data_IF_087128881083
#
_entry.id   IF_087128881083
#
_cell.length_a   1.000
_cell.length_b   1.000
_cell.length_c   1.000
_cell.angle_alpha   90.00
_cell.angle_beta   90.00
_cell.angle_gamma   90.00
#
_symmetry.space_group_name_H-M   'P 1'
#
loop_
_entity.id
_entity.type
_entity.pdbx_description
1 polymer ?
#
# COMPACT_ATOMS: atom_id res chain seq x y z
N UNK A 1 17.02 -10.14 3.51
CA UNK A 1 16.15 -8.33 3.18
C UNK A 1 14.65 -8.69 3.62
N UNK A 2 13.81 -10.20 3.57
CA UNK A 2 12.19 -10.12 3.96
C UNK A 2 12.10 -9.89 5.28
N UNK A 3 13.47 -10.18 6.30
CA UNK A 3 13.40 -10.41 7.90
C UNK A 3 13.21 -8.66 8.61
N UNK A 4 13.29 -7.77 8.31
CA UNK A 4 13.55 -6.30 8.65
C UNK A 4 12.42 -5.72 8.44
N UNK A 5 11.62 -6.10 7.08
CA UNK A 5 10.52 -5.35 6.63
C UNK A 5 9.22 -6.05 7.60
N UNK A 6 9.67 -7.45 8.00
CA UNK A 6 8.54 -8.09 9.17
C UNK A 6 8.19 -7.47 10.19
N UNK A 7 9.76 -7.68 11.00
CA UNK A 7 10.55 -7.22 12.27
C UNK A 7 9.68 -5.56 12.45
N UNK A 8 10.32 -4.81 11.56
CA UNK A 8 9.31 -3.23 11.88
C UNK A 8 8.02 -3.42 11.55
N UNK A 9 7.21 -4.57 10.70
CA UNK A 9 5.89 -3.67 10.65
C UNK A 9 5.38 -4.79 11.82
N UNK A 10 5.70 -6.14 12.07
CA UNK A 10 5.48 -6.39 13.39
C UNK A 10 5.69 -5.63 14.78
N UNK A 11 6.72 -5.21 14.79
CA UNK A 11 7.06 -4.25 16.17
C UNK A 11 6.03 -3.15 15.80
N UNK A 12 5.82 -1.86 15.06
CA UNK A 12 4.72 -1.26 14.97
C UNK A 12 3.43 -1.67 14.91
N UNK A 13 2.66 -2.92 14.54
CA UNK A 13 1.63 -3.24 14.55
C UNK A 13 0.83 -4.18 15.53
N UNK A 14 1.87 -4.93 16.22
CA UNK A 14 1.74 -6.32 17.17
C UNK A 14 1.24 -5.53 18.83
N UNK A 15 0.60 -5.88 19.38
CA UNK A 15 0.43 -5.34 20.73
C UNK A 15 1.26 -7.04 21.26
N UNK A 16 2.86 -6.86 21.26
CA UNK A 16 3.21 -7.30 21.86
C UNK A 16 3.30 -6.69 23.08
N UNK A 17 3.17 -7.49 24.86
CA UNK A 17 3.51 -6.81 25.81
C UNK A 17 5.25 -6.30 26.08
N UNK A 18 6.26 -7.20 25.29
CA UNK A 18 7.35 -7.26 25.61
C UNK A 18 8.14 -6.62 24.10
N UNK A 19 8.53 -5.22 23.93
CA UNK A 19 8.97 -4.17 23.11
C UNK A 19 10.32 -4.42 22.88
N UNK A 20 11.16 -5.10 22.02
CA UNK A 20 12.45 -5.51 21.42
C UNK A 20 12.53 -4.04 20.65
N UNK A 21 11.40 -3.50 20.04
CA UNK A 21 11.87 -2.65 19.41
C UNK A 21 10.87 -1.36 19.86
N UNK A 22 11.30 0.16 20.20
CA UNK A 22 11.05 0.90 20.40
C UNK A 22 10.70 2.39 19.25
N UNK A 23 9.38 3.36 19.67
CA UNK A 23 9.79 4.17 18.43
C UNK A 23 9.56 5.43 19.29
N UNK A 24 10.01 6.43 19.67
CA UNK A 24 9.73 8.06 19.54
C UNK A 24 9.20 8.74 18.96
N UNK A 25 7.75 9.14 18.89
CA UNK A 25 6.83 10.32 18.05
C UNK A 25 7.46 11.32 18.24
N UNK A 26 7.52 12.20 17.41
CA UNK A 26 7.70 13.54 17.95
C UNK A 26 6.77 14.58 18.13
N UNK A 27 6.71 15.67 18.40
CA UNK A 27 5.47 15.89 18.47
C UNK A 27 5.00 17.24 16.83
N UNK A 28 3.84 16.76 16.67
CA UNK A 28 3.44 17.13 15.05
C UNK A 28 2.93 18.81 15.65
N UNK A 29 3.11 19.77 14.72
CA UNK A 29 2.79 20.79 14.25
C UNK A 29 1.38 20.97 13.60
N UNK A 30 0.97 19.72 12.78
CA UNK A 30 -0.19 19.48 11.87
C UNK A 30 -1.25 18.57 12.95
N UNK A 31 -2.50 19.10 12.47
CA UNK A 31 -3.63 18.57 13.11
C UNK A 31 -3.95 16.74 12.62
N UNK A 32 -4.05 16.11 13.14
CA UNK A 32 -3.97 14.84 12.67
C UNK A 32 -5.74 14.50 12.35
N UNK A 33 -6.27 15.30 12.43
CA UNK A 33 -8.23 15.23 12.20
C UNK A 33 -7.90 15.77 10.74
N UNK A 34 -7.49 15.46 9.73
CA UNK A 34 -7.16 15.75 8.48
C UNK A 34 -7.90 14.65 7.56
N UNK A 35 -9.29 14.11 7.73
CA UNK A 35 -9.69 12.73 7.13
C UNK A 35 -10.15 13.29 5.69
N UNK A 36 -9.51 13.37 5.01
CA UNK A 36 -9.77 13.44 3.51
C UNK A 36 -10.51 12.57 2.77
N UNK A 37 -10.96 11.29 3.09
CA UNK A 37 -11.37 10.21 2.54
C UNK A 37 -10.61 9.69 1.32
N UNK A 38 -9.39 10.05 1.37
CA UNK A 38 -8.58 9.71 0.19
C UNK A 38 -7.09 9.12 0.41
N UNK A 39 -6.42 8.57 -0.01
CA UNK A 39 -5.00 8.22 0.26
C UNK A 39 -3.77 9.43 0.83
N UNK A 40 -4.57 10.31 0.93
CA UNK A 40 -3.44 11.14 1.82
C UNK A 40 -3.87 10.90 3.49
N UNK A 41 -4.78 10.48 4.01
CA UNK A 41 -5.16 9.59 5.32
C UNK A 41 -4.57 9.05 5.69
N UNK A 42 -4.00 8.03 4.86
CA UNK A 42 -2.98 6.91 5.45
C UNK A 42 -1.81 8.02 5.72
N UNK A 43 -1.36 9.63 5.97
CA UNK A 43 -0.41 9.59 6.70
C UNK A 43 -0.65 10.25 7.96
N UNK A 44 -1.76 10.78 8.31
CA UNK A 44 -2.50 11.17 9.73
C UNK A 44 -2.59 9.44 10.25
N UNK A 45 -3.12 8.72 9.53
CA UNK A 45 -3.66 7.37 10.47
C UNK A 45 -2.13 6.64 10.43
N UNK A 46 -1.46 6.21 9.69
CA UNK A 46 0.07 6.12 10.47
C UNK A 46 0.28 6.85 11.57
N UNK A 47 -0.12 7.90 11.67
CA UNK A 47 0.78 8.88 12.81
C UNK A 47 -0.33 8.46 14.26
N UNK A 48 -1.41 7.95 14.01
CA UNK A 48 -2.00 8.11 15.21
C UNK A 48 -1.79 6.20 16.15
N UNK A 49 -1.51 5.48 14.81
CA UNK A 49 -1.21 4.30 15.02
C UNK A 49 0.07 3.81 15.97
N UNK A 50 1.51 5.01 15.26
CA UNK A 50 2.38 5.24 15.88
C UNK A 50 2.46 5.69 17.26
N UNK A 51 1.52 6.47 17.21
CA UNK A 51 1.24 7.83 18.96
C UNK A 51 0.52 6.51 19.82
N UNK A 52 -0.19 5.08 19.46
CA UNK A 52 -1.10 4.77 20.30
C UNK A 52 -0.58 3.23 20.52
N UNK A 53 0.87 2.94 20.11
CA UNK A 53 1.42 1.85 20.15
C UNK A 53 2.18 1.66 21.24
N UNK A 54 1.80 0.16 21.98
CA UNK A 54 2.45 0.09 23.11
C UNK A 54 3.79 0.46 23.08
N UNK A 55 4.74 0.27 22.15
CA UNK A 55 6.37 0.18 21.84
C UNK A 55 6.24 1.86 21.95
N UNK A 56 5.62 2.60 22.13
CA UNK A 56 5.43 4.06 21.59
C UNK A 56 6.36 4.46 23.25
N UNK A 57 7.57 5.35 22.96
CA UNK A 57 8.58 5.59 24.16
C UNK A 57 8.33 7.32 24.55
N UNK A 58 8.38 8.01 25.45
CA UNK A 58 7.82 9.45 25.90
C UNK A 58 9.60 9.84 25.74
N UNK A 59 10.31 8.89 26.42
CA UNK A 59 12.03 9.46 26.21
C UNK A 59 12.64 8.96 24.75
N UNK A 60 13.12 10.21 24.12
CA UNK A 60 14.12 9.58 23.09
C UNK A 60 15.09 8.97 23.23
N UNK A 61 15.37 8.86 24.28
CA UNK A 61 16.45 8.59 24.52
C UNK A 61 16.63 6.98 24.63
N UNK A 62 15.47 6.11 24.94
CA UNK A 62 15.38 4.57 24.65
C UNK A 62 14.65 4.29 23.73
N UNK A 63 14.38 5.29 22.44
CA UNK A 63 13.83 5.16 21.25
C UNK A 63 14.84 4.17 19.88
N UNK A 64 14.56 3.02 19.60
CA UNK A 64 15.51 2.43 18.61
C UNK A 64 14.89 3.13 16.99
N UNK A 65 13.82 3.73 17.42
CA UNK A 65 13.46 4.31 15.52
C UNK A 65 12.54 5.81 16.29
N UNK A 66 12.74 6.64 15.10
CA UNK A 66 12.49 7.66 15.30
C UNK A 66 10.70 8.63 14.50
N UNK A 67 9.47 8.06 14.59
CA UNK A 67 8.46 8.47 13.85
C UNK A 67 8.32 9.92 13.89
N UNK A 68 8.74 10.99 12.78
CA UNK A 68 8.53 12.11 12.33
C UNK A 68 6.78 12.47 11.65
N UNK A 69 5.97 12.93 12.32
CA UNK A 69 4.48 12.76 11.75
C UNK A 69 4.53 14.05 10.98
N UNK A 70 4.61 13.80 9.46
CA UNK A 70 4.64 15.22 8.41
C UNK A 70 3.27 14.61 7.11
N UNK A 71 2.68 15.62 6.68
CA UNK A 71 1.64 14.91 6.09
C UNK A 71 1.88 15.91 4.55
N UNK A 72 3.04 15.14 3.58
CA UNK A 72 3.12 16.02 2.39
C UNK A 72 1.84 15.95 1.59
N UNK A 73 1.60 14.72 1.56
CA UNK A 73 0.60 14.46 0.30
C UNK A 73 -0.74 15.58 1.04
N UNK A 74 -1.23 15.49 2.20
CA UNK A 74 -2.23 16.31 2.93
C UNK A 74 -1.87 17.76 1.87
N UNK A 75 -0.54 17.98 1.99
CA UNK A 75 0.24 19.51 1.95
C UNK A 75 -0.26 19.83 -0.02
N UNK A 76 -0.32 18.53 -0.42
CA UNK A 76 0.16 19.00 -2.18
C UNK A 76 -1.44 18.88 -2.18
N UNK A 77 -2.34 18.23 -1.99
CA UNK A 77 -3.62 18.40 -2.00
C UNK A 77 -4.12 19.56 -1.18
N UNK A 78 -3.41 20.41 -0.17
CA UNK A 78 -4.57 21.02 0.83
C UNK A 78 -4.61 22.80 -0.04
N UNK A 79 -4.62 22.79 -1.31
CA UNK A 79 -4.50 24.61 -1.19
C UNK A 79 -5.93 25.40 -1.68
N UNK A 80 -6.66 24.51 -2.25
CA UNK A 80 -7.64 24.65 -3.03
C UNK A 80 -7.69 25.24 -4.18
N UNK A 81 -6.25 25.27 -4.44
CA UNK A 81 -5.99 25.62 -6.37
C UNK A 81 -5.16 24.39 -6.97
N UNK A 82 -6.04 23.42 -6.13
CA UNK A 82 -5.40 21.85 -6.77
C UNK A 82 -4.50 21.36 -6.52
N UNK A 83 -3.95 20.09 -6.48
CA UNK A 83 -2.37 19.20 -6.37
C UNK A 83 -1.13 20.07 -6.75
N UNK A 84 -0.63 20.28 -5.69
CA UNK A 84 1.03 21.21 -5.90
C UNK A 84 1.89 20.29 -5.22
N UNK A 85 2.64 19.95 -6.29
CA UNK A 85 3.58 18.92 -5.05
C UNK A 85 5.08 19.93 -4.74
N UNK A 86 4.99 20.74 -5.67
CA UNK A 86 6.37 21.97 -5.23
C UNK A 86 5.86 22.52 -3.52
N UNK A 87 4.36 22.64 -3.25
CA UNK A 87 4.20 22.87 -2.09
C UNK A 87 4.65 21.77 -1.06
N UNK A 88 4.26 20.78 -1.26
CA UNK A 88 4.86 19.45 -0.79
C UNK A 88 6.06 19.33 -0.68
N UNK A 89 6.99 19.68 -1.49
CA UNK A 89 8.46 19.34 -1.69
C UNK A 89 9.37 20.24 -0.53
N UNK A 90 8.43 21.62 -0.92
CA UNK A 90 9.29 22.73 -0.33
C UNK A 90 9.03 22.66 1.36
N UNK A 91 7.69 22.18 2.09
CA UNK A 91 7.46 21.41 2.97
C UNK A 91 8.55 20.56 3.75
N UNK A 92 8.26 19.35 3.01
CA UNK A 92 9.55 18.37 3.44
C UNK A 92 11.29 18.90 3.40
N UNK A 93 11.45 20.08 2.87
CA UNK A 93 12.82 20.39 3.04
C UNK A 93 12.95 21.30 4.12
N UNK A 94 11.70 22.13 4.70
CA UNK A 94 11.33 22.53 6.04
C UNK A 94 11.44 22.11 7.01
N UNK A 95 10.85 20.92 6.83
CA UNK A 95 10.93 19.44 8.18
C UNK A 95 12.42 19.02 7.80
N UNK A 96 13.20 19.06 7.23
CA UNK A 96 14.56 18.40 7.17
C UNK A 96 15.65 19.61 8.31
N UNK A 97 15.40 20.95 7.64
CA UNK A 97 15.96 22.21 8.12
C UNK A 97 15.73 22.31 9.83
N UNK A 98 14.24 21.98 9.97
CA UNK A 98 14.03 21.77 11.25
C UNK A 98 14.73 20.59 12.43
N UNK A 99 14.35 19.60 11.46
CA UNK A 99 15.13 18.24 12.27
C UNK A 99 16.50 18.53 12.33
N UNK A 100 17.50 19.12 11.50
CA UNK A 100 18.67 19.54 11.74
C UNK A 100 18.85 20.04 12.62
N UNK A 101 18.11 21.27 13.06
CA UNK A 101 18.15 22.39 13.82
C UNK A 101 18.35 22.30 15.72
N UNK A 102 16.98 21.07 15.58
CA UNK A 102 16.57 20.79 17.10
C UNK A 102 16.03 19.49 17.41
N UNK A 103 16.77 18.56 16.68
CA UNK A 103 16.96 17.37 17.12
C UNK A 103 18.16 16.67 17.26
N UNK A 104 18.89 16.01 18.13
CA UNK A 104 20.27 16.02 18.13
C UNK A 104 19.95 14.47 17.42
N UNK A 105 19.14 13.26 17.35
CA UNK A 105 18.94 12.13 17.21
C UNK A 105 18.32 12.02 15.87
N UNK A 106 17.98 13.19 14.75
CA UNK A 106 17.71 13.27 13.43
C UNK A 106 19.60 13.28 13.29
N UNK A 107 20.60 14.24 13.75
CA UNK A 107 21.91 14.68 13.45
C UNK A 107 23.05 13.64 13.51
N UNK A 108 22.60 12.87 14.70
CA UNK A 108 23.17 12.02 15.21
C UNK A 108 23.79 10.55 13.89
N UNK A 109 22.98 10.24 13.37
CA UNK A 109 22.65 9.28 12.07
C UNK A 109 22.30 9.54 11.10
N UNK A 110 22.08 11.10 10.82
CA UNK A 110 21.73 11.60 9.29
C UNK A 110 20.24 11.45 9.02
N UNK A 111 19.28 10.65 10.93
CA UNK A 111 18.16 10.76 9.91
C UNK A 111 17.51 8.93 9.53
N UNK A 112 18.78 8.13 10.06
CA UNK A 112 18.93 6.96 9.40
C UNK A 112 17.80 5.65 10.00
N UNK A 113 17.31 5.89 11.50
CA UNK A 113 16.30 5.58 12.29
C UNK A 113 15.47 6.63 12.45
N UNK A 114 15.08 7.37 11.14
CA UNK A 114 14.01 8.37 11.06
C UNK A 114 13.39 7.96 10.39
N UNK A 115 11.81 7.40 11.02
CA UNK A 115 10.65 7.11 9.60
C UNK A 115 9.57 8.34 9.14
N UNK A 116 9.50 8.19 8.01
CA UNK A 116 8.39 8.94 7.58
C UNK A 116 7.64 8.36 6.75
N UNK A 117 6.63 9.34 6.57
CA UNK A 117 5.05 8.32 5.74
C UNK A 117 5.62 9.19 4.42
N UNK A 118 5.38 8.51 2.82
CA UNK A 118 5.33 9.44 1.92
C UNK A 118 3.67 8.70 1.19
N UNK A 119 2.48 8.93 1.57
CA UNK A 119 1.51 7.98 0.65
C UNK A 119 0.88 8.73 -0.56
N UNK A 120 1.61 9.62 -1.34
CA UNK A 120 1.63 10.21 -2.50
C UNK A 120 1.97 9.20 -3.70
N UNK A 121 1.52 9.73 -4.77
CA UNK A 121 1.89 8.58 -5.80
C UNK A 121 3.36 8.57 -6.35
N UNK A 122 3.64 9.22 -5.69
CA UNK A 122 5.62 9.58 -6.34
C UNK A 122 6.51 9.25 -4.83
N UNK A 123 6.06 8.51 -4.23
CA UNK A 123 6.62 7.98 -3.12
C UNK A 123 7.77 8.76 -2.35
N UNK A 124 8.88 8.71 -2.22
CA UNK A 124 9.82 9.43 -1.55
C UNK A 124 10.21 10.32 -2.13
N UNK A 125 10.68 10.89 -3.40
CA UNK A 125 10.38 11.77 -4.44
C UNK A 125 10.11 13.28 -4.18
N UNK A 126 8.75 13.24 -3.05
CA UNK A 126 8.48 14.30 -2.25
C UNK A 126 9.32 14.82 -1.09
N UNK A 127 10.64 14.00 -1.01
CA UNK A 127 11.35 14.61 -0.01
C UNK A 127 13.09 14.85 -0.55
N UNK A 128 13.51 15.58 -0.09
CA UNK A 128 14.75 16.38 -0.61
C UNK A 128 15.36 14.77 -0.88
N UNK A 129 16.96 14.62 -1.56
CA UNK A 129 17.53 13.92 -1.85
C UNK A 129 18.26 12.95 -0.42
N UNK A 130 18.98 14.58 0.28
CA UNK A 130 19.30 13.41 1.58
C UNK A 130 18.40 13.09 2.46
N UNK A 131 17.41 13.20 2.41
CA UNK A 131 16.56 12.41 3.48
C UNK A 131 15.80 11.18 2.67
N UNK A 132 15.96 11.01 1.43
CA UNK A 132 15.30 10.17 1.03
C UNK A 132 17.04 8.96 0.55
N UNK A 133 17.63 9.15 0.81
CA UNK A 133 18.54 8.58 0.58
C UNK A 133 19.18 7.74 2.36
N UNK A 134 18.96 8.09 3.23
CA UNK A 134 19.17 8.01 4.71
C UNK A 134 17.93 7.27 5.10
N UNK A 135 16.54 7.90 5.02
CA UNK A 135 15.69 7.74 5.95
C UNK A 135 15.10 6.66 5.67
N UNK A 136 13.88 6.01 6.26
CA UNK A 136 12.97 5.14 6.25
C UNK A 136 12.10 5.48 5.48
N UNK A 137 11.10 5.21 4.56
CA UNK A 137 10.35 5.44 4.08
C UNK A 137 8.86 4.61 3.82
N UNK A 138 7.72 4.77 4.44
CA UNK A 138 6.77 3.94 4.51
C UNK A 138 5.64 4.74 3.38
N UNK A 139 5.72 3.76 2.58
CA UNK A 139 4.71 4.66 1.24
C UNK A 139 4.03 3.32 0.16
N UNK A 140 3.46 3.97 -0.57
CA UNK A 140 2.41 3.25 -1.46
C UNK A 140 3.38 2.96 -3.04
N UNK A 141 4.36 3.33 -3.38
CA UNK A 141 4.55 3.66 -4.42
C UNK A 141 6.32 2.51 -4.11
N UNK A 142 5.98 1.35 -5.40
CA UNK A 142 7.02 0.40 -4.93
C UNK A 142 7.47 0.06 -6.11
N UNK A 143 7.60 1.25 -7.55
CA UNK A 143 8.26 1.13 -8.43
C UNK A 143 10.25 0.76 -8.55
N UNK A 144 10.41 0.11 -8.65
CA UNK A 144 12.37 -0.11 -8.58
C UNK A 144 12.61 0.56 -9.73
N UNK A 145 12.12 0.57 -10.80
CA UNK A 145 12.69 1.30 -11.71
C UNK A 145 13.22 2.78 -11.78
N UNK A 146 14.45 3.65 -11.81
CA UNK A 146 15.12 4.14 -11.50
C UNK A 146 15.85 4.72 -13.19
N UNK A 147 16.02 6.40 -13.85
CA UNK A 147 14.78 7.18 -12.91
C UNK A 147 13.39 6.50 -13.46
N UNK A 148 12.36 6.45 -12.76
CA UNK A 148 11.18 6.22 -12.71
C UNK A 148 10.74 6.93 -13.82
N UNK A 149 10.02 6.31 -14.70
CA UNK A 149 9.76 6.34 -16.29
C UNK A 149 8.54 7.57 -16.02
N UNK A 150 7.64 6.72 -15.59
CA UNK A 150 6.05 7.13 -15.04
C UNK A 150 6.28 8.18 -13.56
N UNK A 151 6.92 7.87 -12.78
CA UNK A 151 7.26 9.27 -12.07
C UNK A 151 7.86 10.59 -13.18
N UNK A 152 8.64 10.66 -14.19
CA UNK A 152 9.06 11.68 -14.86
C UNK A 152 7.81 12.12 -15.65
N UNK A 153 6.85 11.16 -16.47
CA UNK A 153 5.75 11.43 -17.27
C UNK A 153 4.70 12.09 -16.50
N UNK A 154 4.32 11.23 -15.12
CA UNK A 154 3.34 12.27 -14.28
C UNK A 154 4.10 13.94 -14.12
N UNK A 155 5.73 13.86 -13.76
CA UNK A 155 5.81 15.56 -13.72
C UNK A 155 5.70 16.41 -14.88
N UNK A 156 5.89 15.65 -16.00
CA UNK A 156 5.73 16.05 -17.14
C UNK A 156 4.60 16.47 -18.02
N UNK A 157 3.60 15.82 -17.50
CA UNK A 157 2.23 15.50 -18.26
C UNK A 157 1.16 17.23 -17.77
N UNK A 158 1.58 17.55 -16.77
CA UNK A 158 0.60 18.94 -16.32
C UNK A 158 0.17 18.87 -15.11
N UNK A 159 0.90 18.87 -14.23
CA UNK A 159 0.92 19.24 -12.76
C UNK A 159 1.66 20.62 -12.38
N UNK A 160 1.07 21.61 -13.03
CA UNK A 160 1.84 22.77 -13.28
C UNK A 160 1.86 23.49 -11.18
N UNK A 161 2.77 24.15 -11.12
CA UNK A 161 3.71 24.46 -12.20
C UNK A 161 4.80 23.09 -11.93
N UNK A 162 5.40 23.03 -13.38
CA UNK A 162 6.35 21.90 -13.55
C UNK A 162 7.59 22.46 -12.75
N UNK A 163 7.52 21.48 -11.61
CA UNK A 163 9.09 21.76 -10.78
C UNK A 163 10.47 20.88 -11.18
N UNK A 164 11.17 22.02 -11.32
CA UNK A 164 12.56 21.35 -11.89
C UNK A 164 13.17 20.98 -11.06
N UNK A 165 12.64 21.09 -9.42
CA UNK A 165 13.68 20.89 -8.01
C UNK A 165 12.99 19.10 -8.38
N UNK A 166 11.82 18.58 -7.66
CA UNK A 166 11.38 17.72 -8.25
C UNK A 166 11.37 16.63 -9.33
N UNK A 167 12.10 17.36 -10.87
CA UNK A 167 12.45 16.46 -11.90
C UNK A 167 13.55 16.04 -11.62
N UNK A 168 14.03 17.53 -11.15
CA UNK A 168 15.81 16.95 -10.52
C UNK A 168 16.07 15.78 -9.76
N UNK A 169 15.42 15.96 -8.37
CA UNK A 169 15.47 14.87 -7.27
C UNK A 169 15.06 13.44 -7.85
N UNK A 170 13.70 13.46 -8.86
CA UNK A 170 13.23 11.69 -9.00
C UNK A 170 14.66 11.61 -10.41
N UNK A 171 15.23 12.07 -10.86
CA UNK A 171 16.47 11.69 -11.65
C UNK A 171 17.48 11.58 -10.64
N UNK A 172 17.90 12.15 -9.57
CA UNK A 172 19.07 11.75 -9.00
C UNK A 172 18.94 10.26 -8.04
N UNK A 173 18.13 10.19 -7.69
CA UNK A 173 17.68 9.08 -6.60
C UNK A 173 16.32 8.16 -6.84
N UNK A 174 15.93 6.75 -6.71
CA UNK A 174 15.11 6.30 -6.54
C UNK A 174 13.82 6.74 -5.99
N UNK A 175 12.88 6.79 -6.28
CA UNK A 175 11.64 7.38 -5.35
C UNK A 175 10.91 6.49 -4.44
N UNK A 176 11.91 4.58 -4.40
CA UNK A 176 11.50 3.46 -3.75
C UNK A 176 12.67 2.71 -3.85
N UNK A 177 13.40 2.44 -2.79
CA UNK A 177 14.62 1.84 -2.29
C UNK A 177 14.00 0.73 -1.43
N UNK A 178 13.85 -0.67 -2.23
CA UNK A 178 13.76 -1.74 -1.40
C UNK A 178 14.69 -2.32 -0.46
N UNK A 179 15.55 -1.51 0.22
CA UNK A 179 16.72 -2.07 0.81
C UNK A 179 16.29 -1.46 2.15
N UNK A 180 15.46 -0.07 1.89
CA UNK A 180 15.06 0.55 3.27
C UNK A 180 13.73 0.78 3.45
N UNK A 181 12.96 0.69 2.70
CA UNK A 181 11.47 1.57 2.34
C UNK A 181 10.35 0.52 2.62
N UNK A 182 9.21 0.63 3.24
CA UNK A 182 8.64 -0.18 3.40
C UNK A 182 7.40 0.20 2.18
N UNK A 183 6.50 -0.81 1.68
CA UNK A 183 5.34 -0.86 0.90
C UNK A 183 3.94 -1.15 2.12
N UNK A 184 3.44 0.09 2.42
CA UNK A 184 1.91 0.32 3.24
C UNK A 184 0.67 -0.08 1.89
N UNK A 185 -0.19 -0.12 2.36
CA UNK A 185 -1.43 -0.25 1.60
C UNK A 185 -1.73 1.03 1.17
N UNK A 186 -2.76 1.46 0.38
CA UNK A 186 -3.19 2.90 0.34
C UNK A 186 -4.96 2.90 1.08
N UNK A 187 -4.66 3.75 1.91
CA UNK A 187 -6.01 3.68 2.48
C UNK A 187 -7.41 4.41 1.49
N UNK A 188 -8.37 4.11 1.74
CA UNK A 188 -9.38 4.73 0.90
C UNK A 188 -10.08 5.07 1.66
N UNK A 189 -10.31 5.84 2.52
CA UNK A 189 -11.41 6.96 3.41
C UNK A 189 -12.05 5.91 4.24
N UNK A 190 -12.86 6.52 5.30
CA UNK A 190 -13.25 6.02 6.04
C UNK A 190 -15.09 5.82 5.62
N UNK A 191 -15.51 6.87 5.16
CA UNK A 191 -16.85 6.10 3.90
C UNK A 191 -16.58 5.06 3.53
N UNK A 192 -15.45 4.94 3.03
CA UNK A 192 -15.79 3.66 1.69
C UNK A 192 -15.64 2.66 2.71
N UNK A 193 -14.73 2.19 3.95
CA UNK A 193 -14.74 1.63 4.85
C UNK A 193 -16.17 1.14 5.60
N UNK A 194 -16.84 1.77 5.52
CA UNK A 194 -18.01 1.65 6.00
C UNK A 194 -19.48 1.13 4.94
N UNK A 195 -19.20 1.97 3.90
CA UNK A 195 -19.69 1.11 2.93
C UNK A 195 -19.24 -0.12 2.41
N UNK A 196 -17.68 -0.58 2.21
CA UNK A 196 -17.61 -1.78 2.17
C UNK A 196 -17.99 -3.22 3.07
N UNK A 197 -17.90 -2.52 4.95
CA UNK A 197 -18.28 -3.07 5.61
C UNK A 197 -19.85 -3.57 5.35
N UNK A 198 -20.65 -2.78 5.09
CA UNK A 198 -22.23 -3.08 4.82
C UNK A 198 -22.39 -4.01 4.36
N UNK A 199 -21.36 -3.62 3.12
CA UNK A 199 -21.63 -5.33 1.67
C UNK A 199 -20.94 -6.20 2.19
N UNK A 200 -20.17 -6.57 2.86
CA UNK A 200 -19.21 -7.56 3.00
C UNK A 200 -20.16 -8.58 4.59
N UNK A 201 -20.65 -7.59 4.73
CA UNK A 201 -21.28 -8.01 6.34
C UNK A 201 -22.81 -8.90 5.88
N UNK A 202 -23.58 -8.20 4.55
CA UNK A 202 -25.07 -8.54 4.23
C UNK A 202 -25.05 -9.10 3.39
N UNK A 203 -23.85 -9.72 2.04
CA UNK A 203 -24.00 -10.38 1.06
C UNK A 203 -22.32 -11.42 1.17
N UNK A 204 -21.97 -11.96 1.97
CA UNK A 204 -21.87 -13.18 1.74
C UNK A 204 -21.93 -13.88 0.73
N UNK A 205 -22.63 -13.42 -0.70
CA UNK A 205 -22.71 -14.35 -1.61
C UNK A 205 -21.58 -14.94 -1.85
N UNK A 206 -21.66 -16.52 -2.22
CA UNK A 206 -20.60 -17.44 -2.56
C UNK A 206 -20.35 -17.51 -3.57
N UNK A 207 -18.57 -17.98 -3.97
CA UNK A 207 -17.56 -17.01 -5.34
C UNK A 207 -18.70 -17.49 -6.68
N UNK A 208 -20.16 -18.67 -6.55
CA UNK A 208 -20.23 -18.53 -7.16
C UNK A 208 -21.63 -17.52 -7.82
N UNK A 209 -22.08 -16.83 -6.79
CA UNK A 209 -23.32 -16.04 -6.30
C UNK A 209 -22.61 -14.57 -7.22
N UNK A 210 -21.45 -14.40 -7.37
CA UNK A 210 -21.19 -12.97 -7.95
C UNK A 210 -21.63 -12.92 -9.58
N UNK A 211 -22.76 -11.65 -9.74
CA UNK A 211 -22.75 -11.96 -11.19
C UNK A 211 -22.20 -11.00 -12.31
N UNK A 212 -21.17 -10.43 -11.71
CA UNK A 212 -20.12 -9.25 -12.28
C UNK A 212 -19.25 -10.29 -12.37
N UNK A 213 -18.65 -10.28 -13.72
CA UNK A 213 -17.38 -11.43 -14.12
C UNK A 213 -16.49 -10.28 -14.18
N UNK A 214 -16.34 -9.03 -14.60
CA UNK A 214 -15.23 -8.25 -14.59
C UNK A 214 -15.48 -6.75 -14.37
N UNK A 215 -15.04 -6.12 -13.90
CA UNK A 215 -15.48 -5.06 -13.04
C UNK A 215 -14.07 -3.53 -13.26
N UNK A 216 -14.11 -2.54 -13.63
CA UNK A 216 -13.19 -1.59 -13.12
C UNK A 216 -14.14 -0.20 -13.37
N UNK A 217 -13.71 0.67 -12.36
CA UNK A 217 -14.31 2.13 -12.60
C UNK A 217 -13.11 3.02 -11.86
N UNK A 218 -12.78 3.45 -12.70
CA UNK A 218 -11.97 4.57 -12.57
C UNK A 218 -11.29 5.68 -13.95
N UNK A 219 -10.75 7.14 -13.26
CA UNK A 219 -10.47 7.61 -14.89
C UNK A 219 -9.20 6.86 -15.48
N UNK A 220 -10.28 7.73 -16.88
CA UNK A 220 -9.57 6.82 -17.88
C UNK A 220 -8.54 8.04 -18.96
N UNK A 221 -8.46 9.39 -18.42
CA UNK A 221 -7.83 10.68 -19.49
C UNK A 221 -7.77 10.29 -20.80
N UNK A 222 -8.71 10.67 -21.70
CA UNK A 222 -8.95 9.89 -22.92
C UNK A 222 -7.82 10.79 -23.67
N UNK A 223 -7.27 12.19 -23.38
CA UNK A 223 -6.39 13.03 -24.32
C UNK A 223 -4.78 12.62 -23.64
N UNK A 224 -4.64 11.21 -22.70
CA UNK A 224 -3.23 11.73 -22.16
C UNK A 224 -2.89 9.83 -22.32
N UNK A 225 -2.66 9.38 -23.18
CA UNK A 225 -2.44 7.94 -23.69
C UNK A 225 -1.04 7.81 -23.09
N UNK A 226 -0.21 9.00 -22.11
CA UNK A 226 0.89 8.43 -20.98
C UNK A 226 0.59 8.16 -20.02
N UNK A 227 -1.45 8.42 -19.22
CA UNK A 227 -1.99 8.13 -18.24
C UNK A 227 -1.85 6.53 -18.54
N UNK A 228 -1.72 5.55 -17.26
CA UNK A 228 -2.16 4.27 -17.43
C UNK A 228 -0.95 3.36 -18.38
N UNK A 229 -0.19 3.98 -19.05
CA UNK A 229 0.68 3.62 -20.36
C UNK A 229 -0.34 3.07 -21.40
N UNK A 230 -1.33 3.86 -21.79
CA UNK A 230 -2.85 3.27 -22.39
C UNK A 230 -3.15 2.43 -22.45
N UNK A 231 -3.36 1.62 -21.02
CA UNK A 231 -4.27 0.36 -20.66
C UNK A 231 -5.31 0.88 -20.25
N UNK A 232 -5.89 2.12 -19.70
CA UNK A 232 -7.56 2.72 -19.76
C UNK A 232 -7.86 3.23 -20.53
N UNK A 233 -7.34 3.55 -21.73
CA UNK A 233 -7.82 3.97 -23.11
C UNK A 233 -7.73 2.29 -23.92
N UNK A 234 -7.59 1.42 -23.18
CA UNK A 234 -7.65 0.22 -24.73
C UNK A 234 -8.75 -0.17 -24.11
N UNK A 235 -8.59 -0.67 -22.97
CA UNK A 235 -9.71 -1.23 -22.41
C UNK A 235 -10.96 -1.57 -23.20
N UNK A 236 -11.49 -0.29 -23.38
CA UNK A 236 -13.15 -0.77 -24.16
C UNK A 236 -13.31 -1.40 -25.15
N UNK A 237 -11.87 -1.47 -26.17
CA UNK A 237 -11.49 -2.18 -27.38
C UNK A 237 -11.09 -3.70 -26.89
N UNK A 238 -10.80 -4.00 -25.73
CA UNK A 238 -9.95 -5.00 -25.35
C UNK A 238 -10.95 -6.08 -24.99
N UNK A 239 -12.20 -5.55 -24.30
CA UNK A 239 -13.18 -6.03 -23.66
C UNK A 239 -14.30 -6.19 -24.89
N UNK A 240 -13.70 -5.56 -26.09
CA UNK A 240 -14.94 -5.55 -27.29
C UNK A 240 -15.38 -7.17 -27.34
N UNK A 241 -14.22 -8.44 -27.44
CA UNK A 241 -14.75 -9.61 -27.98
C UNK A 241 -14.24 -10.71 -26.81
N UNK A 242 -14.64 -10.61 -25.27
CA UNK A 242 -14.09 -11.19 -24.23
C UNK A 242 -15.13 -11.96 -24.44
N UNK A 243 -14.67 -13.38 -23.83
CA UNK A 243 -16.23 -14.08 -23.48
C UNK A 243 -16.94 -14.28 -22.05
N UNK A 244 -16.59 -13.45 -21.27
CA UNK A 244 -17.44 -12.85 -20.32
C UNK A 244 -18.63 -11.96 -20.71
N UNK A 245 -19.97 -12.31 -19.79
CA UNK A 245 -20.68 -12.22 -20.13
C UNK A 245 -21.35 -10.58 -19.71
N UNK A 246 -20.82 -10.45 -18.30
CA UNK A 246 -21.59 -9.65 -17.58
C UNK A 246 -19.97 -8.41 -17.22
N UNK A 247 -19.83 -7.68 -18.05
CA UNK A 247 -18.57 -6.84 -18.15
C UNK A 247 -18.90 -5.43 -17.65
N UNK A 248 -18.23 -4.62 -16.34
CA UNK A 248 -18.46 -3.30 -16.51
C UNK A 248 -17.30 -2.73 -16.38
N UNK A 249 -17.15 -1.85 -17.27
CA UNK A 249 -16.53 -0.75 -17.86
C UNK A 249 -16.52 0.23 -17.64
N UNK A 250 -16.24 1.35 -16.49
CA UNK A 250 -16.64 2.65 -16.40
C UNK A 250 -15.73 3.65 -16.17
N UNK A 251 -15.87 4.85 -16.78
CA UNK A 251 -14.78 5.88 -16.72
C UNK A 251 -15.07 7.62 -16.43
N UNK A 252 -16.51 7.34 -15.27
CA UNK A 252 -16.75 8.07 -14.84
C UNK A 252 -16.07 9.45 -13.78
N UNK A 253 -15.59 10.32 -14.11
CA UNK A 253 -14.96 10.94 -12.65
C UNK A 253 -15.48 11.05 -11.37
N UNK A 254 -17.04 11.40 -11.45
CA UNK A 254 -17.99 11.72 -10.76
C UNK A 254 -18.26 10.41 -9.89
N UNK A 255 -18.34 9.44 -10.03
CA UNK A 255 -18.36 7.93 -9.68
C UNK A 255 -17.21 7.73 -8.43
N UNK A 256 -16.17 8.46 -8.31
CA UNK A 256 -15.22 8.17 -6.80
C UNK A 256 -15.71 8.94 -5.69
N UNK A 257 -17.16 9.72 -5.82
CA UNK A 257 -17.71 9.98 -4.79
C UNK A 257 -19.47 8.95 -4.35
N UNK A 258 -19.68 8.56 -5.84
CA UNK A 258 -20.66 7.73 -4.98
C UNK A 258 -19.80 5.94 -4.73
N UNK A 259 -19.78 5.96 -3.34
CA UNK A 259 -19.14 5.52 -2.80
C UNK A 259 -20.29 4.07 -2.37
N UNK A 260 -21.46 4.27 -2.24
CA UNK A 260 -22.59 3.02 -2.46
C UNK A 260 -22.41 2.38 -3.53
N UNK A 261 -23.16 2.36 -4.58
CA UNK A 261 -22.88 2.05 -5.91
C UNK A 261 -21.40 1.31 -6.35
N UNK A 262 -20.60 2.07 -6.34
CA UNK A 262 -19.13 1.96 -6.33
C UNK A 262 -18.96 0.12 -5.92
N UNK A 263 -18.85 0.10 -4.49
CA UNK A 263 -19.15 -1.14 -3.40
C UNK A 263 -19.81 -1.78 -3.30
N UNK A 264 -21.59 -1.35 -4.07
CA UNK A 264 -22.30 -2.87 -4.04
C UNK A 264 -21.36 -3.58 -5.59
N UNK A 265 -20.99 -2.92 -6.62
CA UNK A 265 -21.00 -3.58 -7.89
C UNK A 265 -19.60 -4.22 -7.97
N UNK A 266 -18.35 -3.32 -6.81
CA UNK A 266 -17.28 -4.15 -6.43
C UNK A 266 -17.61 -5.73 -5.68
N UNK A 267 -18.14 -5.40 -5.07
CA UNK A 267 -18.44 -6.74 -3.77
C UNK A 267 -19.26 -7.79 -4.84
N UNK A 268 -20.00 -7.36 -5.88
CA UNK A 268 -21.01 -8.17 -7.26
C UNK A 268 -20.15 -8.75 -7.65
N UNK A 269 -18.51 -8.51 -7.94
CA UNK A 269 -17.40 -8.47 -8.68
C UNK A 269 -16.55 -10.17 -8.67
N UNK A 270 -16.70 -10.90 -9.67
CA UNK A 270 -15.31 -11.97 -9.31
C UNK A 270 -13.94 -11.71 -9.67
N UNK A 271 -13.85 -10.37 -10.62
CA UNK A 271 -12.59 -10.39 -11.20
C UNK A 271 -12.67 -8.58 -11.36
N UNK A 272 -11.37 -8.21 -10.73
CA UNK A 272 -11.57 -6.40 -10.33
C UNK A 272 -10.54 -6.27 -10.78
N UNK A 273 -10.15 -5.46 -12.39
CA UNK A 273 -8.91 -5.15 -12.94
C UNK A 273 -8.52 -3.62 -12.41
N UNK A 274 -6.94 -3.99 -11.96
CA UNK A 274 -6.35 -2.66 -11.30
C UNK A 274 -5.09 -2.47 -12.40
N UNK A 275 -5.48 -1.36 -13.57
CA UNK A 275 -4.97 -0.93 -13.78
C UNK A 275 -3.97 0.40 -13.50
N UNK A 276 -2.53 0.92 -13.83
CA UNK A 276 -1.79 1.86 -13.60
C UNK A 276 -2.61 3.06 -13.76
N UNK A 277 -2.23 4.05 -12.69
CA UNK A 277 -2.33 5.55 -13.09
C UNK A 277 -1.86 6.36 -13.47
N UNK A 278 -1.44 7.55 -13.32
CA UNK A 278 -0.70 8.47 -13.69
C UNK A 278 0.74 7.28 -13.52
N UNK A 279 1.18 6.94 -11.98
CA UNK A 279 2.41 6.04 -11.84
C UNK A 279 2.25 4.64 -12.10
N UNK A 280 2.84 3.66 -11.53
CA UNK A 280 3.01 2.03 -12.27
C UNK A 280 2.13 1.53 -11.01
N UNK A 281 1.50 2.21 -9.91
CA UNK A 281 0.52 1.38 -9.04
C UNK A 281 -0.52 1.58 -9.46
N UNK A 282 -1.64 0.77 -8.15
CA UNK A 282 -3.23 1.38 -8.43
C UNK A 282 -4.08 1.17 -6.84
N UNK A 283 -4.67 2.27 -6.43
CA UNK A 283 -5.33 1.80 -5.07
C UNK A 283 -6.45 0.82 -5.28
N UNK A 284 -6.67 0.81 -6.58
CA UNK A 284 -7.65 -0.89 -6.42
C UNK A 284 -7.82 -1.89 -6.33
N UNK A 285 -6.09 -2.18 -6.25
CA UNK A 285 -5.68 -3.53 -5.72
C UNK A 285 -6.09 -3.63 -4.46
N UNK A 286 -6.57 -2.89 -3.48
CA UNK A 286 -6.38 -2.82 -2.34
C UNK A 286 -7.95 -3.09 -1.99
N UNK A 287 -8.53 -1.74 -2.68
CA UNK A 287 -9.97 -2.02 -2.56
C UNK A 287 -10.73 -3.32 -3.30
N UNK A 288 -10.08 -3.85 -4.23
CA UNK A 288 -11.03 -5.12 -4.54
C UNK A 288 -10.39 -6.47 -3.42
N UNK A 289 -9.39 -6.34 -3.00
CA UNK A 289 -8.45 -6.86 -2.18
C UNK A 289 -9.90 -7.04 -0.87
N UNK A 290 -10.48 -5.93 -0.01
CA UNK A 290 -11.19 -5.28 0.75
C UNK A 290 -12.67 -5.98 0.43
N UNK A 291 -13.00 -5.94 -0.96
CA UNK A 291 -14.47 -6.56 -1.49
C UNK A 291 -14.01 -7.73 -1.50
N UNK A 292 -13.11 -8.58 -1.25
CA UNK A 292 -13.08 -10.44 -2.06
C UNK A 292 -13.24 -10.58 -3.44
N UNK A 293 -12.76 -9.38 -4.47
CA UNK A 293 -12.89 -9.49 -5.28
C UNK A 293 -11.29 -9.78 -6.05
N UNK A 294 -11.00 -11.40 -6.75
CA UNK A 294 -10.07 -11.40 -7.54
C UNK A 294 -9.75 -9.80 -8.12
N UNK A 295 -7.73 -9.34 -7.80
CA UNK A 295 -7.49 -8.29 -8.50
C UNK A 295 -6.57 -9.05 -9.37
N UNK A 296 -6.85 -8.69 -10.56
CA UNK A 296 -6.08 -8.34 -11.90
C UNK A 296 -5.71 -7.13 -11.99
N UNK A 297 -4.17 -6.97 -11.43
CA UNK A 297 -3.27 -6.05 -11.26
C UNK A 297 -2.47 -6.27 -12.55
N UNK A 298 -2.50 -5.28 -13.23
CA UNK A 298 -2.15 -4.16 -14.74
C UNK A 298 -0.92 -3.73 -14.41
N UNK A 299 0.29 -4.60 -14.52
CA UNK A 299 1.82 -3.36 -14.16
C UNK A 299 2.62 -4.64 -14.45
N UNK A 300 4.23 -3.72 -14.58
CA UNK A 300 5.07 -4.49 -15.06
C UNK A 300 5.79 -5.39 -13.70
N UNK A 301 7.17 -5.79 -14.22
CA UNK A 301 7.83 -6.65 -12.98
C UNK A 301 8.90 -5.98 -12.17
N UNK A 302 8.71 -4.22 -12.35
CA UNK A 302 9.46 -3.65 -11.67
C UNK A 302 8.11 -3.02 -9.95
N UNK A 303 7.63 -3.03 -10.09
CA UNK A 303 6.39 -2.65 -9.13
C UNK A 303 6.61 -3.84 -7.59
N UNK A 304 6.59 -3.29 -6.84
CA UNK A 304 6.34 -4.13 -5.07
C UNK A 304 5.35 -4.09 -4.74
N UNK A 305 4.96 -5.13 -4.62
CA UNK A 305 3.67 -5.20 -3.68
C UNK A 305 3.46 -4.59 -2.15
N UNK A 306 3.03 -4.57 -1.71
CA UNK A 306 2.85 -4.11 0.26
C UNK A 306 3.10 -5.59 0.44
N UNK A 307 3.80 -6.16 1.63
CA UNK A 307 3.99 -7.10 2.23
C UNK A 307 3.74 -8.97 1.14
N UNK A 308 4.44 -8.60 0.11
CA UNK A 308 4.80 -9.49 -1.25
C UNK A 308 5.62 -10.53 -0.94
N UNK A 309 6.84 -10.36 0.16
CA UNK A 309 7.81 -11.36 0.03
C UNK A 309 6.95 -12.01 1.38
N UNK A 310 5.37 -11.59 2.01
CA UNK A 310 5.37 -12.95 3.07
C UNK A 310 3.89 -13.34 2.53
N UNK A 311 2.99 -12.72 2.29
CA UNK A 311 2.01 -13.00 1.23
C UNK A 311 1.95 -13.76 0.33
N UNK A 312 2.08 -14.85 -0.10
CA UNK A 312 1.08 -15.50 -1.40
C UNK A 312 0.28 -14.79 -2.40
N UNK A 313 1.04 -13.81 -3.03
CA UNK A 313 -0.10 -12.94 -4.22
C UNK A 313 -0.76 -13.70 -5.32
N UNK A 314 0.02 -14.95 -5.79
CA UNK A 314 -0.75 -15.76 -6.58
C UNK A 314 -1.38 -16.59 -6.11
N UNK A 315 -1.84 -16.69 -4.86
CA UNK A 315 -2.95 -18.19 -4.49
C UNK A 315 -4.53 -16.65 -4.24
N UNK A 316 -4.18 -15.45 -4.42
CA UNK A 316 -5.37 -14.59 -3.97
C UNK A 316 -5.80 -13.16 -5.24
N UNK A 317 -4.78 -13.38 -6.09
CA UNK A 317 -4.52 -11.78 -6.99
C UNK A 317 -4.24 -12.79 -8.41
N UNK A 318 -4.12 -11.97 -9.65
CA UNK A 318 -3.56 -11.99 -11.22
C UNK A 318 -2.39 -10.81 -11.23
N UNK A 319 -1.03 -11.25 -11.63
CA UNK A 319 -0.65 -9.96 -11.49
C UNK A 319 -0.29 -10.16 -13.04
N UNK A 320 -0.22 -9.23 -14.16
CA UNK A 320 0.01 -9.59 -15.43
C UNK A 320 0.08 -8.37 -16.24
N UNK A 321 0.95 -8.26 -17.82
CA UNK A 321 0.93 -7.39 -18.41
C UNK A 321 0.18 -8.00 -19.42
N UNK A 322 -0.19 -9.41 -19.67
CA UNK A 322 -0.55 -9.81 -20.92
C UNK A 322 -2.24 -9.77 -21.13
N UNK A 323 -2.74 -8.99 -22.21
CA UNK A 323 -4.14 -8.48 -22.12
C UNK A 323 -5.04 -9.84 -22.34
N UNK A 324 -4.42 -11.29 -22.99
CA UNK A 324 -5.37 -12.52 -22.71
C UNK A 324 -5.56 -13.01 -21.66
N UNK A 325 -4.65 -12.81 -20.17
CA UNK A 325 -4.79 -13.15 -19.18
C UNK A 325 -5.94 -11.99 -18.74
N UNK A 326 -5.96 -10.70 -18.95
CA UNK A 326 -6.81 -9.85 -18.81
C UNK A 326 -8.11 -10.30 -19.32
N UNK A 327 -8.74 -10.71 -20.57
CA UNK A 327 -9.91 -10.66 -20.89
C UNK A 327 -10.35 -11.77 -20.57
N UNK A 328 -9.70 -12.79 -20.24
CA UNK A 328 -10.12 -14.24 -19.44
C UNK A 328 -8.96 -14.67 -18.85
N UNK A 329 -9.30 -14.17 -17.68
CA UNK A 329 -8.91 -14.64 -16.47
C UNK A 329 -9.29 -16.13 -15.55
N UNK A 330 -10.24 -16.03 -16.04
CA UNK A 330 -11.32 -17.68 -15.38
C UNK A 330 -10.28 -18.73 -16.41
N UNK A 331 -10.11 -19.01 -17.31
CA UNK A 331 -8.61 -19.84 -18.30
C UNK A 331 -7.46 -19.65 -17.44
N UNK A 332 -7.09 -18.69 -17.06
CA UNK A 332 -5.85 -18.68 -16.57
C UNK A 332 -5.50 -19.36 -15.38
N UNK A 333 -6.54 -18.66 -13.96
CA UNK A 333 -6.39 -19.63 -12.90
C UNK A 333 -6.55 -21.40 -12.95
N UNK A 334 -7.43 -21.29 -14.06
CA UNK A 334 -7.87 -22.34 -13.99
C UNK A 334 -6.47 -23.83 -14.65
N UNK A 335 -6.00 -22.82 -15.76
CA UNK A 335 -4.55 -23.41 -15.96
C UNK A 335 -3.67 -23.81 -14.72
N UNK A 336 -3.31 -22.75 -13.83
CA UNK A 336 -2.97 -22.98 -12.85
C UNK A 336 -3.07 -23.61 -11.86
N UNK A 337 -4.04 -24.65 -11.99
CA UNK A 337 -4.65 -25.42 -10.83
C UNK A 337 -5.50 -24.42 -9.41
N UNK A 338 -6.10 -23.40 -9.61
CA UNK A 338 -6.85 -22.29 -8.97
C UNK A 338 -8.23 -22.35 -9.15
N UNK A 339 -8.80 -21.95 -8.13
CA UNK A 339 -10.50 -21.47 -8.53
C UNK A 339 -10.80 -20.50 -8.13
N UNK A 340 -11.81 -19.22 -8.74
CA UNK A 340 -12.23 -18.43 -8.09
C UNK A 340 -12.46 -18.14 -6.69
N UNK A 341 -13.48 -19.51 -6.34
CA UNK A 341 -13.86 -20.10 -4.96
C UNK A 341 -12.30 -19.90 -3.97
N UNK A 342 -11.71 -20.64 -4.38
CA UNK A 342 -9.97 -20.79 -3.56
C UNK A 342 -9.36 -19.45 -3.56
N UNK A 343 -9.31 -18.82 -4.49
CA UNK A 343 -8.50 -16.93 -4.57
C UNK A 343 -9.33 -16.03 -3.84
N UNK A 344 -10.96 -16.37 -3.67
CA UNK A 344 -12.21 -15.72 -3.00
C UNK A 344 -11.87 -16.33 -1.71
N UNK A 345 -11.77 -17.46 -1.20
CA UNK A 345 -11.72 -17.72 0.40
C UNK A 345 -10.21 -17.29 0.91
N UNK A 346 -9.05 -17.36 0.57
CA UNK A 346 -7.97 -16.64 0.85
C UNK A 346 -7.93 -14.91 0.56
N UNK A 347 -8.56 -14.50 -0.17
CA UNK A 347 -9.13 -13.03 0.25
C UNK A 347 -9.55 -12.56 1.73
N UNK A 348 -10.45 -13.86 2.18
CA UNK A 348 -10.93 -13.26 3.70
C UNK A 348 -10.38 -13.50 4.73
N UNK A 349 -8.84 -14.52 4.21
CA UNK A 349 -7.88 -14.72 5.16
C UNK A 349 -7.04 -13.17 5.37
N UNK A 350 -6.92 -12.82 3.65
CA UNK A 350 -5.71 -11.76 3.97
C UNK A 350 -5.94 -10.34 3.65
N UNK A 351 -7.14 -10.02 3.97
CA UNK A 351 -7.68 -8.32 3.40
C UNK A 351 -7.38 -7.61 4.37
N UNK A 352 -7.65 -8.09 6.08
CA UNK A 352 -7.19 -7.68 6.82
C UNK A 352 -6.23 -6.65 7.02
N UNK A 353 -4.85 -7.64 6.59
CA UNK A 353 -3.44 -6.71 6.04
C UNK A 353 -3.47 -5.46 5.43
N UNK A 354 -4.59 -5.34 4.57
CA UNK A 354 -4.54 -4.41 3.98
C UNK A 354 -6.04 -2.99 3.97
N UNK A 355 -6.14 -3.11 5.58
CA UNK A 355 -7.00 -2.02 6.11
C UNK A 355 -6.15 -1.45 7.55
N UNK A 356 -6.63 0.25 7.68
CA UNK A 356 -6.30 0.69 8.69
C UNK A 356 -7.21 0.90 9.68
N UNK A 357 -8.05 -0.04 9.79
CA UNK A 357 -9.02 -0.17 11.06
C UNK A 357 -10.40 -0.80 10.82
N UNK A 358 -10.16 -1.85 12.42
CA UNK A 358 -10.63 -3.14 12.26
C UNK A 358 -9.08 -4.22 12.88
N UNK A 359 -9.38 -5.74 13.27
CA UNK A 359 -8.58 -6.36 13.62
C UNK A 359 -7.25 -6.69 12.62
N UNK A 360 -7.35 -5.74 11.94
CA UNK A 360 -6.58 -5.66 10.21
C UNK A 360 -4.93 -5.04 10.10
N UNK A 361 -5.37 -3.79 11.07
CA UNK A 361 -4.14 -2.71 11.06
C UNK A 361 -3.78 -2.70 12.52
N UNK A 362 -4.50 -3.07 13.39
CA UNK A 362 -4.33 -3.19 14.91
C UNK A 362 -4.74 -5.20 14.93
N UNK A 363 -3.57 -5.54 14.78
CA UNK A 363 -3.89 -7.04 15.36
C UNK A 363 -4.33 -6.96 17.02
N UNK A 364 -5.60 -6.45 16.95
CA UNK A 364 -6.31 -7.03 18.08
C UNK A 364 -6.13 -8.45 17.68
N UNK A 365 -5.11 -9.04 18.64
CA UNK A 365 -4.65 -10.21 18.86
C UNK A 365 -6.09 -11.26 19.69
N UNK A 366 -6.80 -10.96 19.12
CA UNK A 366 -7.99 -11.83 20.18
C UNK A 366 -7.28 -13.28 20.38
N UNK A 367 -8.08 -13.69 21.67
CA UNK A 367 -7.08 -14.59 22.37
C UNK A 367 -6.76 -15.95 21.76
N UNK A 368 -7.54 -16.21 20.84
CA UNK A 368 -7.27 -17.29 19.85
C UNK A 368 -6.44 -16.93 18.60
N UNK A 369 -5.83 -15.94 18.35
CA UNK A 369 -4.74 -15.79 17.38
C UNK A 369 -3.25 -15.59 18.30
N UNK A 370 -3.66 -15.21 19.74
CA UNK A 370 -2.46 -15.22 20.35
C UNK A 370 -1.87 -16.74 20.92
N UNK A 371 -2.87 -17.32 20.99
CA UNK A 371 -3.42 -18.91 21.24
C UNK A 371 -2.46 -19.60 19.79
N UNK A 372 -2.82 -18.98 18.36
CA UNK A 372 -1.95 -19.58 17.38
C UNK A 372 -0.77 -18.68 17.25
N UNK A 373 -0.50 -17.63 17.67
CA UNK A 373 1.22 -17.32 17.54
C UNK A 373 1.34 -18.03 18.87
N UNK A 374 0.85 -18.39 19.94
CA UNK A 374 1.77 -18.95 20.71
C UNK A 374 1.83 -20.72 20.47
N UNK A 375 0.93 -21.23 20.13
CA UNK A 375 0.78 -22.40 19.34
C UNK A 375 2.27 -22.75 18.55
N UNK A 376 2.65 -21.88 18.07
CA UNK A 376 4.41 -22.30 17.35
C UNK A 376 5.24 -22.62 18.31
N UNK A 377 4.70 -22.41 19.57
CA UNK A 377 5.85 -22.77 20.58
C UNK A 377 5.10 -24.35 21.47
N UNK A 378 3.81 -25.02 21.23
CA UNK A 378 3.81 -25.84 21.85
C UNK A 378 2.77 -26.85 20.80
N UNK A 379 3.60 -28.05 20.75
CA UNK A 379 2.83 -29.58 20.49
C UNK A 379 2.90 -29.34 18.74
N UNK A 380 3.50 -30.52 18.16
CA UNK A 380 3.01 -30.84 17.19
C UNK A 380 1.89 -31.73 16.18
N UNK A 381 1.03 -31.54 15.25
CA UNK A 381 0.32 -32.63 14.24
C UNK A 381 0.33 -31.83 13.08
N UNK A 382 1.21 -31.70 12.13
CA UNK A 382 1.16 -32.21 10.47
C UNK A 382 2.12 -31.67 9.71
N UNK A 383 2.41 -33.27 8.78
CA UNK A 383 3.80 -32.90 8.25
C UNK A 383 4.34 -32.00 7.16
N UNK A 384 4.18 -31.03 7.05
CA UNK A 384 4.46 -30.07 5.70
C UNK A 384 4.41 -28.59 5.88
N UNK A 385 5.10 -28.34 7.36
CA UNK A 385 5.69 -27.14 7.64
C UNK A 385 7.40 -27.32 8.26
N UNK A 386 7.48 -28.82 7.87
CA UNK A 386 8.91 -28.95 8.74
C UNK A 386 10.36 -28.90 8.16
N UNK A 387 10.79 -28.26 7.17
CA UNK A 387 11.71 -28.17 6.67
C UNK A 387 12.62 -26.25 6.90
N UNK A 388 12.25 -25.68 6.25
CA UNK A 388 12.43 -24.19 5.88
C UNK A 388 12.28 -23.44 7.15
N UNK A 389 11.44 -23.64 8.51
CA UNK A 389 11.90 -22.54 9.58
C UNK A 389 12.67 -22.87 10.26
N UNK A 390 12.81 -24.89 10.46
CA UNK A 390 14.26 -25.41 11.31
C UNK A 390 15.51 -24.82 11.34
N UNK A 391 16.75 -24.37 9.29
CA UNK A 391 17.60 -23.63 9.34
C UNK A 391 17.61 -22.34 9.78
N UNK A 392 16.89 -21.20 9.51
CA UNK A 392 16.88 -20.27 9.85
C UNK A 392 16.83 -19.68 11.71
N UNK A 393 16.50 -20.67 12.35
CA UNK A 393 16.67 -20.25 13.63
C UNK A 393 18.12 -20.90 14.27
N UNK A 394 18.49 -21.95 13.78
CA UNK A 394 20.12 -22.63 13.88
C UNK A 394 21.06 -21.68 13.54
N UNK A 395 21.33 -20.75 12.70
CA UNK A 395 22.29 -20.35 11.68
C UNK A 395 22.70 -18.88 13.03
N UNK A 396 21.56 -18.22 14.18
CA UNK A 396 22.04 -17.36 15.30
C UNK A 396 22.48 -17.92 16.37
N UNK A 397 22.80 -19.29 16.42
CA UNK A 397 23.31 -20.19 17.96
C UNK A 397 24.84 -19.91 17.99
N UNK A 398 25.91 -20.00 16.64
CA UNK A 398 27.13 -20.16 17.15
C UNK A 398 28.03 -19.06 16.12
N UNK A 399 28.94 -18.83 17.03
CA UNK A 399 29.96 -17.49 16.85
C UNK A 399 29.69 -16.17 16.59
N UNK A 400 29.55 -15.17 16.93
CA UNK A 400 30.27 -14.62 18.44
C UNK A 400 32.13 -14.96 17.91
N UNK A 401 32.16 -14.30 17.14
CA UNK A 401 33.54 -13.52 17.24
C UNK A 401 33.47 -12.58 16.58
#
# INVERSE_FOLDING_TARGET
>A
MGLRHFLVWVALVQAAPDCDVTVYVYPSTQNSALDRNDISSSEPRMHDLFSQSPCAVTDPSRASFFFVPVYPTAIAHGGGDGVSLERAYTYTTKVHSDLLQTSIYYSRRNGTDHIFVSAHDIGSCLFPPYMASSSIFLQHFGDTEHPSTSVLSYLNAGHQPRSSALLSRASMLPCYNETKDILIPSFFGERNTVALNHFVTKKTASAANRPIDIFFRGTQHASHPEYSNGVRQHLPELFANSPAQNIRISFDLHTLYDTKAYWEELTASKFCLSPPGWVHWSPRTFQAISAHCVPIIIQNTTVRLPFQNVLDYPSFSIVTNDENIVVDPLSYILAVNLTLAQMQENLKVVWRHFTYGGPGMVVSATSQQQQLLGVCLESGGSPILNHVLSELALRFTNNII
#
